data_IF_151259058189
#
_entry.id   IF_151259058189
#
_cell.length_a   1.000
_cell.length_b   1.000
_cell.length_c   1.000
_cell.angle_alpha   90.00
_cell.angle_beta   90.00
_cell.angle_gamma   90.00
#
_symmetry.space_group_name_H-M   'P 1'
#
loop_
_entity.id
_entity.type
_entity.pdbx_description
1 polymer ?
#
# COMPACT_ATOMS: atom_id res chain seq x y z
N UNK A 1 15.72 -24.63 33.29
CA UNK A 1 16.31 -23.44 32.36
C UNK A 1 14.93 -22.75 32.03
N UNK A 2 14.64 -21.37 32.55
CA UNK A 2 13.20 -20.96 32.06
C UNK A 2 13.52 -20.28 30.89
N UNK A 3 12.46 -20.61 30.01
CA UNK A 3 12.15 -19.87 28.85
C UNK A 3 11.55 -18.64 29.23
N UNK A 4 11.90 -17.50 29.08
CA UNK A 4 11.29 -16.21 29.37
C UNK A 4 10.16 -16.03 28.01
N UNK A 5 9.33 -16.08 28.38
CA UNK A 5 8.07 -15.44 27.13
C UNK A 5 8.40 -13.61 27.29
N UNK A 6 8.94 -13.15 26.52
CA UNK A 6 8.94 -12.04 26.33
C UNK A 6 7.90 -11.62 25.42
N UNK A 7 6.98 -11.33 25.98
CA UNK A 7 5.43 -11.13 25.42
C UNK A 7 5.93 -9.20 25.42
N UNK A 8 6.05 -8.93 24.61
CA UNK A 8 6.82 -7.19 24.09
C UNK A 8 5.90 -6.66 24.25
N UNK A 9 5.24 -5.30 24.36
CA UNK A 9 4.30 -4.74 23.96
C UNK A 9 3.98 -4.40 22.66
N UNK A 10 4.56 -4.89 21.72
CA UNK A 10 4.55 -4.57 20.01
C UNK A 10 2.96 -6.25 20.19
N UNK A 11 3.45 -7.24 20.31
CA UNK A 11 2.37 -8.39 19.82
C UNK A 11 1.23 -8.03 20.63
N UNK A 12 0.74 -6.70 21.51
CA UNK A 12 0.03 -6.21 21.68
C UNK A 12 -0.46 -5.31 20.48
N UNK A 13 0.18 -4.95 19.75
CA UNK A 13 -0.26 -3.39 18.84
C UNK A 13 -0.38 -4.73 17.40
N UNK A 14 0.31 -5.97 17.37
CA UNK A 14 0.10 -6.65 15.78
C UNK A 14 -1.33 -7.20 15.69
N UNK A 15 -1.65 -7.64 17.11
CA UNK A 15 -3.10 -8.18 17.28
C UNK A 15 -4.42 -7.08 16.83
N UNK A 16 -3.79 -5.65 16.49
CA UNK A 16 -4.74 -4.60 16.15
C UNK A 16 -4.98 -4.32 14.73
N UNK A 17 -3.89 -4.95 13.90
CA UNK A 17 -3.66 -4.37 12.54
C UNK A 17 -3.92 -5.31 12.23
N UNK A 18 -5.05 -6.00 11.86
CA UNK A 18 -5.73 -6.59 10.24
C UNK A 18 -5.02 -6.11 9.67
N UNK A 19 -5.44 -6.38 8.24
CA UNK A 19 -4.59 -5.82 7.04
C UNK A 19 -6.52 -6.19 6.64
N UNK A 20 -7.16 -4.93 6.82
CA UNK A 20 -8.59 -4.03 6.49
C UNK A 20 -7.89 -4.64 4.80
N UNK A 21 -8.57 -5.73 4.24
CA UNK A 21 -8.45 -5.51 2.88
C UNK A 21 -8.79 -3.78 1.93
N UNK A 22 -8.11 -3.70 1.48
CA UNK A 22 -8.24 -2.57 0.63
C UNK A 22 -10.00 -2.33 -0.07
N UNK A 23 -10.58 -1.44 0.25
CA UNK A 23 -11.95 -1.28 -0.93
C UNK A 23 -11.55 -1.78 -2.07
N UNK A 24 -12.29 -2.51 -2.75
CA UNK A 24 -12.22 -2.18 -4.17
C UNK A 24 -11.99 -1.02 -5.09
N UNK A 25 -10.89 -0.48 -5.72
CA UNK A 25 -10.90 0.77 -6.10
C UNK A 25 -12.34 0.99 -6.99
N UNK A 26 -13.31 1.92 -6.81
CA UNK A 26 -15.06 2.00 -7.66
C UNK A 26 -14.25 2.22 -9.06
N UNK A 27 -15.10 1.63 -9.91
CA UNK A 27 -15.01 1.77 -11.56
C UNK A 27 -14.44 2.73 -11.74
N UNK A 28 -13.48 3.23 -11.95
CA UNK A 28 -13.66 4.72 -13.19
C UNK A 28 -14.09 5.27 -14.00
N UNK A 29 -15.13 5.94 -13.35
CA UNK A 29 -16.26 6.50 -14.23
C UNK A 29 -15.60 7.29 -15.05
N UNK A 30 -16.03 6.76 -16.22
CA UNK A 30 -15.88 7.86 -17.94
C UNK A 30 -15.44 9.04 -17.39
N UNK A 31 -15.12 10.08 -17.97
CA UNK A 31 -15.39 11.22 -18.10
C UNK A 31 -16.59 11.76 -18.56
N UNK A 32 -17.20 12.89 -17.84
CA UNK A 32 -18.48 13.34 -18.50
C UNK A 32 -17.90 14.75 -19.19
N UNK A 33 -18.59 14.73 -20.30
CA UNK A 33 -18.63 15.52 -21.56
C UNK A 33 -18.56 16.96 -20.52
N UNK A 34 -17.79 18.11 -21.13
CA UNK A 34 -17.57 19.16 -20.40
C UNK A 34 -18.66 19.99 -21.28
N UNK A 35 -19.55 20.85 -20.40
CA UNK A 35 -20.38 21.50 -20.74
C UNK A 35 -19.84 22.71 -21.84
N UNK A 36 -20.97 22.51 -23.12
CA UNK A 36 -20.41 23.78 -23.54
C UNK A 36 -20.92 25.01 -23.46
N UNK A 37 -20.35 25.90 -24.20
CA UNK A 37 -20.30 27.49 -23.86
C UNK A 37 -21.69 27.89 -24.85
N UNK A 38 -22.52 28.33 -24.04
CA UNK A 38 -23.67 28.85 -24.64
C UNK A 38 -23.58 29.72 -25.89
N UNK A 39 -24.24 29.39 -26.98
CA UNK A 39 -24.37 30.17 -28.29
C UNK A 39 -25.89 30.76 -28.28
N UNK A 40 -25.92 31.99 -28.61
CA UNK A 40 -26.93 32.89 -28.62
C UNK A 40 -28.41 32.27 -28.78
N UNK A 41 -29.52 31.78 -28.27
CA UNK A 41 -30.88 32.10 -28.65
C UNK A 41 -31.39 31.85 -30.12
N UNK A 42 -32.37 31.10 -30.12
CA UNK A 42 -33.58 31.17 -30.53
C UNK A 42 -34.45 30.00 -30.43
N UNK A 43 -35.53 29.62 -29.40
CA UNK A 43 -37.35 29.80 -30.08
C UNK A 43 -37.17 27.54 -29.49
N UNK A 44 -38.36 27.76 -28.90
CA UNK A 44 -38.82 26.54 -28.41
C UNK A 44 -39.95 26.19 -29.14
N UNK A 45 -39.62 24.65 -29.65
CA UNK A 45 -40.85 23.50 -29.58
C UNK A 45 -40.45 22.22 -28.88
N UNK A 46 -41.66 22.19 -28.18
CA UNK A 46 -42.93 21.01 -27.77
C UNK A 46 -42.36 19.59 -27.64
N UNK A 47 -42.54 18.99 -26.91
CA UNK A 47 -43.22 17.68 -26.75
C UNK A 47 -42.87 16.35 -26.93
N UNK A 48 -42.66 15.23 -25.87
CA UNK A 48 -42.88 13.91 -25.95
C UNK A 48 -41.37 13.66 -24.84
N UNK A 49 -41.74 13.07 -23.65
CA UNK A 49 -42.89 11.90 -23.76
C UNK A 49 -42.32 10.27 -24.09
N UNK A 50 -42.40 9.24 -22.70
CA UNK A 50 -41.99 7.70 -23.71
C UNK A 50 -40.67 7.18 -23.32
N UNK A 51 -40.52 6.25 -22.55
CA UNK A 51 -41.02 5.23 -21.85
C UNK A 51 -40.58 4.52 -20.85
N UNK A 52 -40.75 3.86 -19.89
CA UNK A 52 -40.05 2.86 -18.85
C UNK A 52 -40.41 1.66 -19.28
N UNK A 53 -39.11 0.85 -19.63
CA UNK A 53 -39.10 -0.62 -19.68
C UNK A 53 -38.32 -1.42 -18.85
N UNK A 54 -39.47 -1.94 -18.29
CA UNK A 54 -39.35 -2.63 -16.73
C UNK A 54 -38.84 -4.30 -17.34
N UNK A 55 -37.01 -4.78 -17.16
CA UNK A 55 -36.39 -5.73 -17.37
C UNK A 55 -36.85 -6.52 -15.90
N UNK A 56 -36.94 -7.80 -16.13
CA UNK A 56 -37.61 -8.95 -15.04
C UNK A 56 -36.29 -9.63 -14.65
N UNK A 57 -35.81 -10.28 -13.59
CA UNK A 57 -34.55 -10.89 -13.06
C UNK A 57 -34.71 -12.32 -14.02
N UNK A 58 -33.99 -12.99 -14.71
CA UNK A 58 -33.83 -14.13 -15.41
C UNK A 58 -33.07 -15.32 -14.37
N UNK A 59 -34.15 -15.90 -13.96
CA UNK A 59 -33.91 -17.25 -12.70
C UNK A 59 -32.33 -18.17 -13.42
N UNK A 60 -31.44 -18.02 -13.00
CA UNK A 60 -29.99 -18.96 -12.68
C UNK A 60 -30.48 -20.51 -12.25
N UNK A 61 -30.19 -20.85 -13.22
CA UNK A 61 -30.03 -22.79 -12.86
C UNK A 61 -28.81 -23.34 -12.08
N UNK A 62 -28.89 -24.05 -11.31
CA UNK A 62 -27.60 -24.50 -10.52
C UNK A 62 -27.35 -25.96 -11.10
N UNK A 63 -26.26 -25.83 -11.81
CA UNK A 63 -25.23 -27.05 -12.22
C UNK A 63 -25.30 -28.08 -11.03
N UNK A 64 -25.93 -29.11 -11.91
CA UNK A 64 -25.67 -30.89 -11.07
C UNK A 64 -24.46 -31.25 -10.86
N UNK A 65 -24.60 -31.90 -9.26
CA UNK A 65 -23.45 -32.49 -8.96
C UNK A 65 -22.34 -33.69 -9.60
N UNK A 66 -21.21 -33.32 -9.83
CA UNK A 66 -20.55 -34.32 -10.61
C UNK A 66 -19.83 -35.29 -9.77
N UNK A 67 -19.97 -36.74 -9.64
CA UNK A 67 -19.49 -37.98 -8.99
C UNK A 67 -17.66 -37.54 -8.97
N UNK A 68 -17.46 -38.13 -7.58
CA UNK A 68 -16.21 -37.98 -7.58
C UNK A 68 -15.49 -38.92 -8.02
N UNK A 69 -14.61 -38.98 -9.09
CA UNK A 69 -13.30 -39.85 -9.60
C UNK A 69 -12.44 -40.43 -8.88
N UNK A 70 -12.44 -42.08 -8.60
CA UNK A 70 -11.19 -42.78 -7.38
C UNK A 70 -9.84 -42.39 -8.45
N UNK A 71 -9.31 -41.55 -7.26
CA UNK A 71 -7.42 -41.33 -7.87
C UNK A 71 -6.96 -42.69 -7.90
N UNK A 72 -6.25 -43.03 -8.83
CA UNK A 72 -5.19 -43.96 -9.13
C UNK A 72 -4.15 -43.50 -8.13
N UNK A 73 -3.23 -44.57 -7.49
CA UNK A 73 -2.18 -45.02 -6.74
C UNK A 73 -0.99 -44.00 -7.57
N UNK A 74 -0.55 -42.67 -7.34
CA UNK A 74 0.85 -42.20 -8.11
C UNK A 74 1.88 -42.80 -8.05
N UNK A 75 2.87 -43.25 -8.90
CA UNK A 75 3.55 -43.75 -9.25
C UNK A 75 4.84 -42.88 -8.31
N UNK A 76 5.64 -43.45 -7.72
CA UNK A 76 6.59 -42.46 -7.17
C UNK A 76 7.79 -42.77 -8.24
N UNK A 77 7.76 -41.21 -8.61
CA UNK A 77 9.25 -41.26 -9.33
C UNK A 77 9.88 -40.74 -8.93
N UNK A 78 11.60 -41.35 -8.91
CA UNK A 78 12.63 -41.26 -8.40
C UNK A 78 13.15 -39.92 -8.59
N UNK A 79 13.44 -39.48 -7.22
CA UNK A 79 14.00 -37.89 -6.88
C UNK A 79 15.31 -37.72 -7.87
N UNK A 80 14.83 -36.79 -8.77
CA UNK A 80 16.16 -36.41 -9.59
C UNK A 80 16.50 -35.11 -8.34
N UNK A 81 18.21 -35.93 -8.16
CA UNK A 81 18.75 -34.82 -7.30
C UNK A 81 19.01 -32.97 -7.37
N UNK A 82 18.58 -32.37 -6.98
CA UNK A 82 18.04 -30.62 -7.31
C UNK A 82 19.50 -30.23 -7.05
N UNK A 83 20.27 -29.94 -8.27
CA UNK A 83 21.77 -29.44 -8.56
C UNK A 83 21.63 -28.17 -7.12
N UNK A 84 22.80 -28.13 -6.99
CA UNK A 84 23.42 -27.21 -5.72
C UNK A 84 22.82 -25.85 -5.95
N UNK A 85 21.34 -25.36 -5.18
CA UNK A 85 21.02 -23.96 -5.55
C UNK A 85 22.23 -23.01 -5.33
N UNK A 86 21.94 -21.93 -6.29
CA UNK A 86 23.76 -21.13 -6.51
C UNK A 86 23.80 -19.85 -5.53
N UNK A 87 25.01 -19.73 -5.24
CA UNK A 87 25.39 -19.24 -3.90
C UNK A 87 24.40 -18.02 -3.78
N UNK A 88 24.55 -17.65 -2.30
CA UNK A 88 23.51 -16.95 -1.43
C UNK A 88 23.98 -15.67 -1.90
N UNK A 89 22.88 -14.96 -2.64
CA UNK A 89 22.43 -13.33 -2.67
C UNK A 89 23.30 -12.49 -2.06
N UNK A 90 23.85 -11.99 -2.39
CA UNK A 90 24.57 -10.73 -1.76
C UNK A 90 22.89 -9.61 -1.16
N UNK A 91 23.50 -8.95 0.02
CA UNK A 91 22.14 -8.45 0.41
C UNK A 91 21.58 -7.29 -0.63
N UNK A 92 22.68 -7.20 -1.06
CA UNK A 92 22.38 -5.93 -1.85
C UNK A 92 21.56 -6.47 -3.21
N UNK A 93 21.82 -7.81 -4.32
CA UNK A 93 20.88 -8.09 -4.99
C UNK A 93 19.56 -8.35 -4.48
N UNK A 94 19.21 -8.79 -3.21
CA UNK A 94 18.37 -9.42 -2.57
C UNK A 94 17.61 -7.56 -2.07
N UNK A 95 18.11 -6.01 -1.93
CA UNK A 95 17.36 -5.37 -2.27
C UNK A 95 16.88 -4.64 -3.53
N UNK A 96 18.16 -4.75 -4.42
CA UNK A 96 17.93 -4.61 -5.73
C UNK A 96 16.81 -5.31 -6.48
N UNK A 97 16.33 -6.72 -6.27
CA UNK A 97 15.08 -7.82 -6.55
C UNK A 97 13.72 -7.31 -5.97
N UNK A 98 13.89 -6.69 -4.81
CA UNK A 98 12.75 -6.16 -4.07
C UNK A 98 12.59 -4.56 -5.03
N UNK A 99 13.21 -4.04 -4.61
CA UNK A 99 13.17 -2.63 -5.86
C UNK A 99 12.88 -2.32 -7.15
N UNK A 100 12.91 -3.56 -7.78
CA UNK A 100 12.04 -3.75 -9.36
C UNK A 100 11.16 -4.75 -8.87
N UNK A 101 10.54 -5.56 -8.06
CA UNK A 101 9.54 -6.05 -8.31
C UNK A 101 8.54 -4.96 -7.43
N UNK A 102 9.08 -4.30 -6.49
CA UNK A 102 8.00 -3.09 -6.01
C UNK A 102 7.67 -1.91 -7.33
N UNK A 103 8.65 -1.27 -7.59
CA UNK A 103 8.50 -0.73 -8.82
C UNK A 103 7.66 -1.20 -10.15
N UNK A 104 7.94 -2.40 -10.36
CA UNK A 104 6.86 -3.12 -11.28
C UNK A 104 5.55 -2.91 -10.89
N UNK A 105 5.29 -3.88 -9.31
CA UNK A 105 3.67 -4.24 -9.07
C UNK A 105 2.78 -3.27 -8.99
N UNK A 106 3.52 -1.88 -8.33
CA UNK A 106 2.64 -0.64 -8.76
C UNK A 106 3.19 0.58 -9.34
N UNK A 107 3.96 0.04 -10.61
CA UNK A 107 3.31 1.00 -11.80
C UNK A 107 4.22 2.05 -11.56
N UNK A 108 5.36 2.42 -10.66
CA UNK A 108 5.82 3.51 -10.37
C UNK A 108 7.37 3.37 -10.91
N UNK A 109 7.81 4.72 -11.30
CA UNK A 109 9.46 5.28 -11.62
C UNK A 109 9.69 6.20 -10.76
N UNK A 110 10.99 5.84 -10.71
CA UNK A 110 12.10 6.58 -9.96
C UNK A 110 12.43 7.62 -10.90
N UNK A 111 11.84 9.00 -9.99
CA UNK A 111 12.78 10.33 -10.96
C UNK A 111 14.09 10.52 -10.78
N UNK A 112 14.33 10.39 -9.30
CA UNK A 112 15.94 10.75 -9.11
C UNK A 112 15.91 9.92 -7.23
N UNK A 113 17.22 9.60 -7.70
CA UNK A 113 17.88 9.11 -6.33
C UNK A 113 18.14 10.15 -5.66
N UNK A 114 17.76 10.09 -4.36
CA UNK A 114 18.18 10.87 -3.14
C UNK A 114 19.47 10.84 -2.24
N UNK A 115 20.21 12.07 -2.24
CA UNK A 115 21.08 11.60 -1.63
C UNK A 115 21.06 11.72 -0.17
N UNK A 116 20.06 12.39 0.37
CA UNK A 116 19.51 12.37 1.91
C UNK A 116 18.33 11.21 1.80
N UNK A 117 18.61 10.72 3.38
CA UNK A 117 17.46 9.85 3.94
C UNK A 117 15.92 10.60 4.20
N UNK A 118 15.67 10.82 3.06
CA UNK A 118 14.19 11.58 2.79
C UNK A 118 14.27 11.14 1.55
N UNK A 119 12.78 10.73 1.06
CA UNK A 119 11.84 10.78 -0.28
C UNK A 119 10.50 11.57 0.31
N UNK A 120 9.80 11.44 -1.59
CA UNK A 120 8.69 11.95 -1.69
C UNK A 120 8.24 11.28 -2.64
N UNK A 121 6.87 10.78 -2.76
CA UNK A 121 5.73 10.40 -3.96
C UNK A 121 5.13 11.28 -4.38
N UNK A 122 4.88 11.37 -5.79
CA UNK A 122 4.09 12.00 -6.31
C UNK A 122 2.89 11.60 -7.60
N UNK A 123 2.18 11.65 -7.92
CA UNK A 123 1.20 11.73 -9.14
C UNK A 123 1.16 12.94 -10.16
N UNK A 124 1.65 12.68 -11.39
CA UNK A 124 1.04 13.48 -12.23
C UNK A 124 0.06 13.46 -13.11
N UNK A 125 -1.18 13.80 -12.86
CA UNK A 125 -1.88 14.09 -13.91
C UNK A 125 -1.79 14.59 -15.08
N UNK A 126 -2.14 14.20 -16.22
CA UNK A 126 -1.58 15.03 -17.52
C UNK A 126 -3.45 15.08 -18.38
N UNK A 127 -2.78 16.19 -18.94
CA UNK A 127 -4.65 16.66 -19.42
C UNK A 127 -5.55 15.33 -20.19
N UNK A 128 -4.84 14.44 -20.72
CA UNK A 128 -5.30 13.15 -21.33
C UNK A 128 -6.05 12.22 -20.42
N UNK A 129 -5.88 12.57 -18.84
CA UNK A 129 -6.37 11.67 -17.33
C UNK A 129 -5.44 10.77 -17.21
N UNK A 130 -4.31 10.60 -18.08
CA UNK A 130 -3.33 9.58 -17.97
C UNK A 130 -2.55 9.96 -16.34
N UNK A 131 -2.32 9.27 -15.38
CA UNK A 131 -1.68 9.11 -14.46
C UNK A 131 -0.27 9.15 -14.13
N UNK A 132 0.94 9.24 -13.80
CA UNK A 132 2.20 9.30 -13.88
C UNK A 132 2.68 9.01 -12.45
N UNK A 133 3.16 7.89 -11.80
CA UNK A 133 3.13 7.42 -10.48
C UNK A 133 4.57 7.83 -10.50
N UNK A 134 4.76 8.43 -9.78
CA UNK A 134 6.97 9.05 -9.43
C UNK A 134 7.54 9.04 -7.73
N UNK A 135 8.61 8.83 -7.80
CA UNK A 135 9.15 8.56 -6.35
C UNK A 135 10.79 9.52 -6.56
N UNK A 136 11.05 10.16 -5.68
CA UNK A 136 12.27 10.27 -5.28
C UNK A 136 12.82 9.43 -3.72
N UNK A 137 13.99 9.11 -4.09
CA UNK A 137 13.98 8.29 -2.85
C UNK A 137 15.39 7.91 -2.28
N UNK A 138 15.96 7.96 -1.00
CA UNK A 138 17.47 7.27 -1.28
C UNK A 138 17.35 5.60 -1.99
N UNK A 139 19.16 5.49 -2.55
CA UNK A 139 18.91 4.30 -2.93
C UNK A 139 18.92 3.61 -1.78
N UNK A 140 18.19 1.68 -1.86
CA UNK A 140 18.28 0.92 -1.06
C UNK A 140 19.94 0.33 -1.26
N UNK A 141 21.01 1.03 -0.22
CA UNK A 141 22.11 0.18 0.11
C UNK A 141 22.08 -0.11 1.86
N UNK A 142 20.83 -0.27 2.76
CA UNK A 142 20.80 -1.15 3.82
C UNK A 142 19.24 -0.53 4.04
N UNK A 143 19.07 -1.51 5.12
CA UNK A 143 17.87 -1.27 5.97
C UNK A 143 16.98 -0.08 5.97
N UNK A 144 17.73 0.93 6.74
CA UNK A 144 17.20 2.22 7.16
C UNK A 144 16.78 2.90 5.36
N UNK A 145 17.66 3.11 4.33
CA UNK A 145 17.30 3.23 2.89
C UNK A 145 16.39 2.91 2.48
N UNK A 146 16.58 1.37 2.32
CA UNK A 146 14.94 0.67 1.88
C UNK A 146 13.73 0.73 2.74
N UNK A 147 13.82 0.65 3.95
CA UNK A 147 12.56 1.45 4.39
C UNK A 147 11.83 2.61 4.20
N UNK A 148 12.81 3.41 4.06
CA UNK A 148 12.21 4.99 3.04
C UNK A 148 11.87 4.85 2.21
N UNK A 149 12.42 3.89 0.94
CA UNK A 149 11.64 3.60 -0.22
C UNK A 149 11.11 2.96 -0.25
N UNK A 150 10.57 1.48 0.31
CA UNK A 150 9.15 0.94 0.59
C UNK A 150 8.18 1.97 1.36
N UNK A 151 8.15 3.25 1.95
CA UNK A 151 7.84 3.81 2.82
C UNK A 151 7.03 4.87 1.55
N UNK A 152 8.29 5.24 0.59
CA UNK A 152 7.39 6.43 -1.15
C UNK A 152 6.56 4.87 -1.95
N UNK A 153 6.84 3.77 -1.67
CA UNK A 153 6.03 3.07 -2.85
C UNK A 153 4.53 2.85 -1.63
N UNK A 154 4.79 2.84 -0.10
CA UNK A 154 4.10 2.84 0.52
C UNK A 154 2.34 4.07 0.20
N UNK A 155 3.00 5.21 -0.27
CA UNK A 155 2.01 6.35 -0.55
C UNK A 155 1.57 5.93 -1.83
N UNK A 156 2.40 5.11 -2.46
CA UNK A 156 1.41 4.97 -3.83
C UNK A 156 0.48 3.90 -3.78
N UNK A 157 0.80 2.77 -3.06
CA UNK A 157 0.25 1.18 -2.81
C UNK A 157 -1.00 1.85 -1.90
N UNK A 158 -1.67 2.43 -0.77
CA UNK A 158 -2.41 2.78 -0.38
C UNK A 158 -3.39 4.01 -0.67
N UNK A 159 -2.53 4.63 -1.74
CA UNK A 159 -3.25 5.41 -3.03
C UNK A 159 -2.93 7.34 -1.85
N UNK A 160 -2.81 8.59 -2.75
CA UNK A 160 -2.92 9.47 -2.06
C UNK A 160 -4.49 10.05 -1.84
N UNK A 161 -4.47 10.57 -0.59
CA UNK A 161 -5.64 11.48 -0.21
C UNK A 161 -6.80 10.29 0.67
N UNK A 162 -6.46 9.34 0.47
CA UNK A 162 -7.55 7.71 0.33
C UNK A 162 -7.85 8.10 2.39
N UNK A 163 -6.72 8.68 3.31
CA UNK A 163 -6.79 9.24 4.17
C UNK A 163 -7.04 10.84 4.84
N UNK A 164 -8.41 11.27 4.88
CA UNK A 164 -8.35 12.37 5.52
C UNK A 164 -7.61 13.25 5.93
N UNK A 165 -6.89 12.72 7.00
CA UNK A 165 -5.73 13.08 7.91
C UNK A 165 -4.41 12.57 7.37
N UNK A 166 -3.47 13.36 7.12
CA UNK A 166 -2.23 13.41 6.44
C UNK A 166 -1.37 12.58 7.96
N UNK A 167 -1.52 12.74 8.84
CA UNK A 167 -0.51 11.58 10.05
C UNK A 167 -1.18 10.59 9.95
N UNK A 168 -2.38 10.04 9.58
CA UNK A 168 -3.02 8.61 9.60
C UNK A 168 -2.36 8.14 8.01
N UNK A 169 -2.31 8.87 6.59
CA UNK A 169 -1.66 8.93 5.62
C UNK A 169 0.02 8.09 6.02
N UNK A 170 0.32 9.02 6.52
CA UNK A 170 1.84 8.96 7.12
C UNK A 170 2.02 7.42 7.52
N UNK A 171 1.42 6.99 8.94
CA UNK A 171 0.97 5.69 9.34
C UNK A 171 1.07 4.47 8.56
N UNK A 172 -0.17 5.08 7.68
CA UNK A 172 -0.31 3.30 6.78
C UNK A 172 0.98 3.47 5.75
N UNK A 173 1.68 4.47 5.34
CA UNK A 173 2.68 4.55 4.72
C UNK A 173 3.95 3.39 5.33
N UNK A 174 4.02 3.77 6.38
CA UNK A 174 5.25 2.88 7.11
C UNK A 174 4.43 1.92 7.40
N UNK A 175 3.45 1.47 7.85
CA UNK A 175 2.99 0.48 8.18
C UNK A 175 3.01 -0.91 7.05
N UNK A 176 2.82 -0.23 5.36
CA UNK A 176 3.25 -0.81 4.42
C UNK A 176 4.26 -1.19 4.19
N UNK A 177 5.67 0.10 4.27
CA UNK A 177 6.78 -0.41 4.71
C UNK A 177 7.36 -1.22 4.94
N UNK A 178 7.08 -1.58 6.78
CA UNK A 178 7.66 -2.50 7.86
C UNK A 178 7.04 -4.07 7.13
N UNK A 179 5.47 -3.95 7.03
CA UNK A 179 5.02 -5.39 6.31
C UNK A 179 5.94 -5.90 4.95
N UNK A 180 6.33 -4.78 3.78
CA UNK A 180 7.03 -5.35 2.72
C UNK A 180 8.34 -6.07 3.28
N UNK A 181 8.90 -5.07 4.11
CA UNK A 181 10.56 -5.29 4.92
C UNK A 181 9.73 -7.05 5.12
N UNK A 182 8.93 -7.39 6.45
CA UNK A 182 8.80 -8.47 6.68
C UNK A 182 8.52 -9.84 5.65
N UNK A 183 7.58 -9.43 4.72
CA UNK A 183 7.14 -9.81 3.30
C UNK A 183 8.24 -10.47 2.67
N UNK A 184 9.39 -9.80 2.06
CA UNK A 184 10.46 -10.14 1.71
C UNK A 184 11.33 -10.43 2.51
N UNK A 185 11.59 -10.98 3.68
CA UNK A 185 12.52 -11.39 4.59
C UNK A 185 13.92 -10.43 4.97
N UNK A 186 13.59 -9.22 4.88
CA UNK A 186 14.13 -7.81 5.45
C UNK A 186 14.59 -8.08 6.27
N UNK A 187 15.53 -7.42 6.74
CA UNK A 187 16.01 -7.26 7.93
C UNK A 187 15.41 -5.75 8.47
N UNK A 188 15.22 -5.93 9.57
CA UNK A 188 14.02 -4.53 10.21
C UNK A 188 14.92 -4.35 11.54
N UNK A 189 16.08 -3.69 11.39
CA UNK A 189 16.68 -2.93 12.47
C UNK A 189 16.09 -2.42 13.67
N UNK A 190 16.56 -2.15 14.76
CA UNK A 190 16.53 -1.04 15.44
C UNK A 190 16.47 0.85 15.48
N UNK A 191 16.96 0.38 14.26
CA UNK A 191 17.09 2.36 13.87
C UNK A 191 16.16 2.35 12.63
N UNK A 192 15.64 1.36 12.02
CA UNK A 192 14.32 1.63 11.17
C UNK A 192 13.31 1.70 12.18
N UNK A 193 13.25 1.09 12.96
CA UNK A 193 11.51 1.31 14.17
C UNK A 193 11.89 2.60 14.97
N UNK A 194 12.70 3.21 15.03
CA UNK A 194 13.23 4.23 15.65
C UNK A 194 12.62 5.42 14.73
N UNK A 195 13.20 5.33 13.28
CA UNK A 195 13.09 6.02 12.52
C UNK A 195 11.04 6.48 12.05
N UNK A 196 10.78 4.93 11.67
CA UNK A 196 9.14 5.10 12.14
C UNK A 196 8.45 6.04 12.82
N UNK A 197 8.97 5.79 14.05
CA UNK A 197 8.60 5.95 15.95
C UNK A 197 8.73 7.80 15.58
N UNK A 198 9.94 8.00 14.98
CA UNK A 198 10.06 9.55 14.80
C UNK A 198 9.64 10.27 14.04
N UNK A 199 8.95 9.53 13.10
CA UNK A 199 8.46 10.37 12.10
C UNK A 199 7.05 10.48 12.02
N UNK A 200 6.36 9.63 12.67
CA UNK A 200 4.77 8.54 13.26
C UNK A 200 5.02 10.42 14.46
N UNK A 201 5.53 10.42 15.23
CA UNK A 201 5.64 11.31 16.23
C UNK A 201 5.61 12.39 15.74
N UNK A 202 6.98 12.75 14.86
CA UNK A 202 6.29 14.22 13.85
C UNK A 202 5.24 14.71 13.45
N UNK A 203 4.57 13.58 12.60
CA UNK A 203 3.64 13.92 11.81
C UNK A 203 1.96 14.26 12.73
N UNK A 204 1.66 13.41 14.03
CA UNK A 204 1.39 13.83 15.06
C UNK A 204 1.15 15.27 15.74
N UNK A 205 2.79 15.37 16.27
CA UNK A 205 2.42 16.79 16.64
C UNK A 205 2.83 18.01 15.85
N UNK A 206 2.63 17.38 14.20
CA UNK A 206 2.51 18.62 12.74
C UNK A 206 1.02 18.90 13.14
N UNK A 207 0.03 17.64 13.54
CA UNK A 207 -1.32 18.06 12.84
C UNK A 207 -2.23 18.76 13.93
N UNK A 208 -1.63 18.29 15.32
CA UNK A 208 -1.97 19.20 16.70
C UNK A 208 -1.32 20.54 16.63
N UNK A 209 -0.42 20.47 16.09
CA UNK A 209 -0.61 22.19 15.70
C UNK A 209 -0.92 23.13 15.05
N UNK A 210 -1.49 22.03 13.65
CA UNK A 210 -2.45 22.68 12.91
C UNK A 210 -4.08 22.39 13.10
N UNK A 211 -4.50 22.35 14.98
CA UNK A 211 -5.74 22.36 15.08
C UNK A 211 -6.44 20.41 15.21
N UNK A 212 -5.98 19.37 15.15
CA UNK A 212 -6.38 18.82 15.15
C UNK A 212 -7.06 18.17 16.11
N UNK A 213 -8.77 18.14 16.36
CA UNK A 213 -9.65 17.83 17.41
C UNK A 213 -9.44 16.64 17.82
N UNK A 214 -9.56 15.56 16.92
CA UNK A 214 -9.70 13.96 17.50
C UNK A 214 -8.78 13.89 16.63
N UNK A 215 -7.91 12.74 17.68
CA UNK A 215 -6.99 11.53 17.01
C UNK A 215 -7.17 9.98 16.91
N UNK A 216 -7.19 9.78 15.16
CA UNK A 216 -6.92 8.25 15.39
C UNK A 216 -6.67 7.57 16.44
N UNK A 217 -7.36 6.25 16.78
CA UNK A 217 -6.83 5.54 17.99
C UNK A 217 -5.85 4.57 17.33
N UNK A 218 -5.14 4.56 16.34
CA UNK A 218 -3.65 4.03 15.21
C UNK A 218 -2.84 5.04 15.64
N UNK A 219 -3.04 6.16 16.31
CA UNK A 219 -1.88 7.37 16.61
C UNK A 219 -1.96 7.30 17.77
N UNK A 220 -2.79 7.22 18.44
CA UNK A 220 -2.87 7.38 19.99
C UNK A 220 -0.97 7.03 20.58
N UNK A 221 -0.48 5.95 20.58
CA UNK A 221 0.80 6.00 20.64
C UNK A 221 1.72 6.40 20.79
N UNK A 222 1.57 7.56 19.48
CA UNK A 222 2.61 8.72 19.39
C UNK A 222 2.31 9.73 19.55
N UNK A 223 1.75 10.03 20.99
CA UNK A 223 1.38 11.38 21.26
C UNK A 223 2.62 11.52 22.43
N UNK A 224 2.67 10.26 23.14
CA UNK A 224 3.71 10.57 24.69
C UNK A 224 5.31 10.46 23.29
N UNK A 225 5.96 11.30 24.44
CA UNK A 225 7.38 11.70 23.78
C UNK A 225 8.22 10.27 23.74
N UNK A 226 8.63 10.08 22.78
CA UNK A 226 10.04 8.98 22.81
C UNK A 226 10.98 9.37 24.20
N UNK A 227 11.00 8.36 24.74
CA UNK A 227 12.23 8.17 26.08
C UNK A 227 13.23 8.76 25.58
N UNK A 228 13.67 9.64 25.86
CA UNK A 228 15.56 10.21 26.11
C UNK A 228 16.32 8.50 25.96
N UNK A 229 17.36 8.33 24.87
CA UNK A 229 18.09 7.61 25.30
C UNK A 229 18.91 7.50 26.00
N UNK A 230 19.20 6.69 27.20
CA UNK A 230 20.44 6.75 28.30
C UNK A 230 21.34 7.10 27.89
N UNK A 231 21.50 7.69 28.24
CA UNK A 231 23.36 7.99 27.24
C UNK A 231 24.23 7.50 27.78
#
# INVERSE_FOLDING_TARGET
MKEGLFQTLWDLVERAITPSTPPPHPPQTSPTTPPQRPQPTARPLTGAQLAATSHAPRRSQAPAAKKPKQLRPVRVVPTVAIPDLPASHTAQEHYDHVVRLMLAKYNIKVRKWRKSSSGVAYELLYRDGTIKRLIESPYPKGPMSMAIFLHEIGHHAIGFNVYKLRCLEEYHAWAFSIAAMEEHGLNITDSVRRRMHRSLHYAVAKASRRGLKTLPAELVPYLQDLPKKAA
#
